data_IF_135424575124
#
_entry.id   IF_135424575124
#
_cell.length_a   1.000
_cell.length_b   1.000
_cell.length_c   1.000
_cell.angle_alpha   90.00
_cell.angle_beta   90.00
_cell.angle_gamma   90.00
#
_symmetry.space_group_name_H-M   'P 1'
#
loop_
_entity.id
_entity.type
_entity.pdbx_description
1 polymer ?
#
# COMPACT_ATOMS: atom_id res chain seq x y z
N UNK A 1 19.01 -0.12 2.39
CA UNK A 1 17.85 -0.73 2.04
C UNK A 1 17.55 -1.71 2.63
N UNK A 2 16.38 -2.28 3.03
CA UNK A 2 16.21 -3.45 4.05
C UNK A 2 16.56 -4.92 3.33
N UNK A 3 17.01 -5.89 4.31
CA UNK A 3 17.49 -7.03 3.58
C UNK A 3 16.23 -8.22 3.88
N UNK A 4 15.68 -9.13 2.75
CA UNK A 4 14.58 -9.68 3.41
C UNK A 4 15.03 -10.81 4.33
N UNK A 5 13.83 -11.43 5.37
CA UNK A 5 13.92 -12.01 6.49
C UNK A 5 14.28 -13.41 5.98
N UNK A 6 14.69 -14.42 6.88
CA UNK A 6 14.49 -15.70 6.74
C UNK A 6 13.71 -16.00 6.57
N UNK A 7 13.15 -17.10 5.39
CA UNK A 7 11.91 -17.70 5.03
C UNK A 7 11.13 -18.39 6.11
N UNK A 8 11.97 -18.80 7.02
CA UNK A 8 11.44 -19.50 8.40
C UNK A 8 10.38 -18.17 9.18
N UNK A 9 10.74 -17.35 9.17
CA UNK A 9 10.37 -16.02 9.71
C UNK A 9 8.86 -15.08 8.86
N UNK A 10 8.79 -15.74 7.98
CA UNK A 10 7.55 -15.13 6.53
C UNK A 10 6.27 -15.39 7.19
N UNK A 11 5.54 -16.90 7.39
CA UNK A 11 4.23 -17.45 8.31
C UNK A 11 3.86 -16.56 9.35
N UNK A 12 4.83 -16.70 10.34
CA UNK A 12 4.40 -16.08 11.40
C UNK A 12 4.55 -14.26 11.22
N UNK A 13 5.13 -13.87 10.39
CA UNK A 13 4.92 -12.36 9.92
C UNK A 13 3.77 -11.83 9.21
N UNK A 14 3.58 -13.07 7.99
CA UNK A 14 2.48 -12.76 7.74
C UNK A 14 1.08 -12.72 8.38
N UNK A 15 1.34 -14.02 9.21
CA UNK A 15 -0.11 -13.39 10.40
C UNK A 15 0.09 -12.67 11.23
N UNK A 16 1.02 -11.72 11.42
CA UNK A 16 0.85 -10.18 12.17
C UNK A 16 0.39 -9.04 11.21
N UNK A 17 0.68 -9.42 10.30
CA UNK A 17 0.10 -8.13 9.62
C UNK A 17 -1.17 -8.52 9.17
N UNK A 18 -2.11 -9.72 8.77
CA UNK A 18 -3.01 -9.86 8.77
C UNK A 18 -3.76 -9.64 10.20
N UNK A 19 -3.16 -9.87 11.25
CA UNK A 19 -3.48 -9.61 13.04
C UNK A 19 -3.99 -7.91 13.04
N UNK A 20 -2.80 -7.02 12.85
CA UNK A 20 -2.61 -5.81 12.53
C UNK A 20 -3.99 -5.19 11.85
N UNK A 21 -3.94 -5.49 10.44
CA UNK A 21 -5.01 -5.27 9.76
C UNK A 21 -6.78 -5.27 10.39
N UNK A 22 -6.94 -7.13 10.96
CA UNK A 22 -8.27 -6.96 11.10
C UNK A 22 -8.20 -6.48 12.84
N UNK A 23 -6.98 -5.99 13.77
CA UNK A 23 -7.39 -5.06 14.83
C UNK A 23 -7.08 -3.94 14.79
N UNK A 24 -7.28 -3.26 13.70
CA UNK A 24 -7.40 -1.97 13.39
C UNK A 24 -8.27 -1.32 12.29
N UNK A 25 -9.14 -2.49 12.22
CA UNK A 25 -10.01 -2.06 10.93
C UNK A 25 -10.96 -0.76 11.08
N UNK A 26 -11.21 -0.93 12.34
CA UNK A 26 -12.09 0.04 12.49
C UNK A 26 -11.69 0.96 13.25
N UNK A 27 -10.55 1.07 13.62
CA UNK A 27 -9.35 1.98 14.37
C UNK A 27 -8.72 3.33 13.87
N UNK A 28 -8.30 2.70 12.72
CA UNK A 28 -7.74 3.24 11.65
C UNK A 28 -8.25 3.37 10.07
N UNK A 29 -7.76 4.58 9.29
CA UNK A 29 -8.30 5.10 7.73
C UNK A 29 -8.00 3.92 7.37
N UNK A 30 -9.55 3.71 6.08
CA UNK A 30 -8.58 2.53 4.78
C UNK A 30 -7.32 3.18 4.51
N UNK A 31 -6.74 4.49 3.90
CA UNK A 31 -5.63 4.76 3.98
C UNK A 31 -4.68 4.55 4.80
N UNK A 32 -4.45 4.29 5.92
CA UNK A 32 -3.81 3.91 6.77
C UNK A 32 -3.27 2.59 6.59
N UNK A 33 -4.14 1.52 6.78
CA UNK A 33 -4.57 -0.14 6.53
C UNK A 33 -3.91 -0.17 5.30
N UNK A 34 -3.65 0.81 3.84
CA UNK A 34 -3.50 0.57 2.88
C UNK A 34 -1.88 0.61 2.70
N UNK A 35 -1.72 2.00 3.35
CA UNK A 35 -0.22 1.90 3.49
C UNK A 35 0.73 1.29 4.23
N UNK A 36 0.22 0.51 5.13
CA UNK A 36 0.50 -0.50 6.36
C UNK A 36 1.11 -1.65 5.69
N UNK A 37 -0.22 -2.22 4.92
CA UNK A 37 0.18 -3.30 4.17
C UNK A 37 0.66 -3.24 2.90
N UNK A 38 0.89 -2.49 2.43
CA UNK A 38 1.91 -1.77 0.75
C UNK A 38 3.24 -2.13 1.28
N UNK A 39 3.62 -1.28 2.49
CA UNK A 39 4.91 -1.52 3.50
C UNK A 39 5.25 -3.01 4.04
N UNK A 40 4.65 -3.67 4.30
CA UNK A 40 4.94 -4.48 5.23
C UNK A 40 4.93 -5.79 4.24
N UNK A 41 4.54 -5.91 3.29
CA UNK A 41 4.40 -7.18 2.74
C UNK A 41 5.67 -6.94 1.60
N UNK A 42 6.23 -5.43 1.29
CA UNK A 42 7.74 -5.61 0.39
C UNK A 42 8.42 -5.60 1.79
N UNK A 43 8.37 -5.65 2.93
CA UNK A 43 9.42 -5.90 4.08
C UNK A 43 9.55 -7.08 4.04
N UNK A 44 8.51 -8.04 4.38
CA UNK A 44 8.20 -9.59 4.60
C UNK A 44 8.99 -10.07 3.01
N UNK A 45 8.69 -9.49 2.35
CA UNK A 45 9.63 -10.04 1.05
C UNK A 45 9.03 -11.96 0.87
N UNK A 46 7.62 -11.88 0.93
CA UNK A 46 7.40 -13.35 1.01
C UNK A 46 7.56 -14.15 -0.23
N UNK A 47 7.72 -13.89 -1.28
CA UNK A 47 7.66 -14.60 -2.63
C UNK A 47 9.21 -14.40 -3.29
N UNK A 48 9.53 -15.58 -4.05
CA UNK A 48 10.97 -15.30 -5.03
C UNK A 48 10.66 -14.21 -5.66
N UNK A 49 9.31 -14.07 -6.53
CA UNK A 49 9.78 -13.18 -7.46
C UNK A 49 7.73 -12.54 -7.27
N UNK A 50 7.62 -11.17 -7.86
CA UNK A 50 6.10 -10.59 -7.34
C UNK A 50 5.98 -10.21 -6.54
N UNK A 51 7.03 -9.66 -5.52
CA UNK A 51 6.50 -9.15 -3.99
C UNK A 51 6.13 -7.51 -4.14
N UNK A 52 6.38 -6.94 -5.09
CA UNK A 52 5.90 -5.74 -5.45
C UNK A 52 4.77 -5.93 -6.20
N UNK A 53 4.44 -6.47 -6.89
CA UNK A 53 3.35 -6.72 -7.35
C UNK A 53 1.84 -7.50 -6.29
N UNK A 54 2.40 -8.28 -5.41
CA UNK A 54 1.43 -8.73 -4.99
C UNK A 54 0.75 -7.33 -3.63
N UNK A 55 1.81 -6.89 -3.35
CA UNK A 55 2.34 -5.64 -2.23
C UNK A 55 0.98 -4.63 -2.54
N UNK A 56 1.24 -3.95 -4.29
CA UNK A 56 -0.13 -3.52 -4.92
C UNK A 56 -1.01 -3.90 -4.76
N UNK A 57 -1.38 -5.22 -4.97
CA UNK A 57 -2.83 -5.40 -5.30
C UNK A 57 -3.43 -5.84 -4.04
N UNK A 58 -2.85 -6.51 -2.80
CA UNK A 58 -3.49 -7.24 -1.61
C UNK A 58 -3.79 -5.27 -1.15
N UNK A 59 -2.21 -4.38 -1.29
CA UNK A 59 -3.01 -2.79 -0.59
C UNK A 59 -4.12 -2.34 -0.98
N UNK A 60 -4.23 -2.58 -2.23
CA UNK A 60 -5.20 -2.16 -2.83
C UNK A 60 -6.86 -2.70 -2.76
N UNK A 61 -6.93 -4.07 -2.72
CA UNK A 61 -7.79 -4.56 -2.60
C UNK A 61 -7.91 -4.12 -0.51
N UNK A 62 -7.71 -3.99 0.00
CA UNK A 62 -7.49 -3.53 1.38
C UNK A 62 -8.51 -1.81 1.52
N UNK A 63 -7.81 -1.24 0.70
CA UNK A 63 -8.46 0.22 0.95
C UNK A 63 -9.64 0.00 0.14
N UNK A 64 -9.93 -0.27 -1.24
CA UNK A 64 -11.42 -0.88 -1.59
C UNK A 64 -12.30 -1.43 -0.99
N UNK A 65 -11.73 -2.56 -0.11
CA UNK A 65 -12.70 -3.40 1.07
C UNK A 65 -12.73 -2.17 2.11
N UNK A 66 -11.98 -1.13 2.74
CA UNK A 66 -12.63 -0.72 3.52
C UNK A 66 -13.03 0.35 3.41
N UNK A 67 -13.10 1.02 2.00
CA UNK A 67 -14.05 2.30 1.82
C UNK A 67 -15.10 1.37 1.19
N UNK A 68 -15.44 0.66 1.14
CA UNK A 68 -16.66 -0.48 0.88
C UNK A 68 -17.76 -0.11 -0.56
N UNK A 69 -16.45 -0.38 -1.66
CA UNK A 69 -17.04 -0.27 -2.95
C UNK A 69 -15.30 -0.82 -3.62
N UNK A 70 -15.93 -1.19 -4.98
CA UNK A 70 -14.71 -1.40 -5.95
C UNK A 70 -14.58 0.36 -6.89
N UNK A 71 -13.15 0.61 -6.37
CA UNK A 71 -12.87 1.81 -6.71
C UNK A 71 -12.86 2.11 -8.52
N UNK A 72 -13.35 2.95 -9.33
CA UNK A 72 -13.67 3.52 -10.32
C UNK A 72 -12.59 3.81 -11.10
N UNK A 73 -12.84 3.32 -11.80
CA UNK A 73 -11.43 3.66 -13.09
C UNK A 73 -10.30 2.73 -13.58
N UNK A 74 -10.03 3.35 -14.81
CA UNK A 74 -8.93 2.13 -15.44
C UNK A 74 -7.23 2.46 -14.99
N UNK A 75 -7.12 4.07 -14.75
CA UNK A 75 -5.96 4.37 -14.12
C UNK A 75 -5.81 3.92 -12.29
N UNK A 76 -5.94 2.92 -11.91
CA UNK A 76 -5.51 2.51 -10.71
C UNK A 76 -4.37 2.73 -10.03
N UNK A 77 -4.29 2.96 -8.48
CA UNK A 77 -3.19 3.25 -7.96
C UNK A 77 -2.16 2.46 -8.20
N UNK A 78 -2.47 0.64 -8.40
CA UNK A 78 -1.31 0.12 -8.64
C UNK A 78 -0.91 0.32 -10.43
N UNK A 79 -1.44 0.77 -10.80
CA UNK A 79 -1.17 0.97 -12.41
C UNK A 79 0.02 2.17 -11.78
N UNK A 80 -0.52 3.14 -11.42
CA UNK A 80 0.25 4.43 -11.41
C UNK A 80 1.28 4.48 -10.75
N UNK A 81 1.71 3.52 -9.76
CA UNK A 81 3.27 3.46 -9.07
C UNK A 81 3.59 2.53 -9.87
N UNK A 82 3.27 1.72 -10.65
CA UNK A 82 4.38 1.04 -12.17
C UNK A 82 4.87 1.63 -13.25
N UNK A 83 4.16 2.87 -12.79
CA UNK A 83 3.88 3.83 -14.10
C UNK A 83 5.55 4.62 -13.58
N UNK A 84 5.68 5.12 -12.29
CA UNK A 84 6.49 6.00 -11.53
C UNK A 84 6.85 5.29 -10.42
N UNK A 85 7.79 4.43 -10.37
CA UNK A 85 8.27 3.69 -8.63
C UNK A 85 9.07 5.05 -7.80
N UNK A 86 9.42 6.16 -8.50
CA UNK A 86 10.40 7.03 -7.73
C UNK A 86 9.52 7.46 -6.26
N UNK A 87 8.59 8.05 -6.27
CA UNK A 87 8.18 8.40 -4.71
C UNK A 87 7.84 7.11 -3.80
N UNK A 88 6.96 6.15 -4.65
CA UNK A 88 6.67 5.50 -4.20
C UNK A 88 8.30 4.39 -2.97
N UNK A 89 9.40 4.31 -3.92
CA UNK A 89 10.40 3.52 -3.07
C UNK A 89 10.73 4.66 -2.01
N UNK A 90 11.06 6.24 -2.33
CA UNK A 90 11.27 6.97 -1.29
C UNK A 90 10.54 7.07 -0.01
N UNK A 91 8.81 6.81 -0.27
CA UNK A 91 8.20 6.31 0.80
C UNK A 91 8.39 5.09 1.55
N UNK A 92 8.35 3.88 0.85
CA UNK A 92 9.37 2.75 1.61
C UNK A 92 10.44 3.09 2.29
N UNK A 93 11.35 3.74 2.00
CA UNK A 93 12.91 4.17 2.51
C UNK A 93 12.11 4.39 4.22
N UNK A 94 11.41 5.41 4.02
CA UNK A 94 11.18 6.64 4.97
C UNK A 94 10.66 5.58 6.64
N UNK A 95 9.77 4.73 5.99
CA UNK A 95 8.85 3.77 6.71
C UNK A 95 9.64 2.83 7.10
N UNK A 96 10.52 2.37 6.34
CA UNK A 96 11.92 1.29 7.08
C UNK A 96 12.71 2.28 7.79
N UNK A 97 13.24 3.46 7.42
CA UNK A 97 14.16 4.13 8.87
C UNK A 97 13.09 4.56 9.91
N UNK A 98 12.29 4.53 9.68
CA UNK A 98 11.28 4.38 11.46
C UNK A 98 10.93 3.64 11.72
N UNK A 99 10.85 2.48 11.34
CA UNK A 99 10.88 1.26 11.90
C UNK A 99 12.02 0.74 12.49
N UNK A 100 13.09 0.89 11.59
CA UNK A 100 14.23 0.67 12.62
C UNK A 100 15.00 1.15 13.36
N UNK A 101 14.58 2.65 13.49
CA UNK A 101 14.73 3.54 14.29
C UNK A 101 13.80 3.54 15.99
N UNK A 102 12.54 2.91 15.86
CA UNK A 102 11.42 3.20 16.64
C UNK A 102 10.76 2.14 16.76
N UNK A 103 10.76 0.90 15.88
CA UNK A 103 9.92 -0.31 16.00
C UNK A 103 8.73 0.36 15.34
N UNK A 104 7.97 1.53 14.81
CA UNK A 104 7.13 1.86 14.26
C UNK A 104 7.10 2.27 12.92
N UNK A 105 6.66 2.18 11.94
CA UNK A 105 7.13 2.55 10.05
C UNK A 105 6.52 3.86 10.65
N UNK A 106 7.46 4.73 9.70
CA UNK A 106 6.53 5.90 9.30
C UNK A 106 5.82 6.21 8.06
N UNK A 107 4.73 5.84 8.14
CA UNK A 107 3.83 6.05 6.99
C UNK A 107 3.14 7.15 6.52
N UNK A 108 3.55 8.52 7.11
CA UNK A 108 2.68 9.69 6.85
C UNK A 108 3.14 9.93 5.11
N UNK A 109 4.15 9.83 4.69
CA UNK A 109 4.37 9.48 3.31
C UNK A 109 4.05 8.59 2.42
N UNK A 110 3.69 7.43 3.18
CA UNK A 110 3.52 6.31 2.11
C UNK A 110 1.62 6.71 1.69
N UNK A 111 1.36 7.45 3.32
CA UNK A 111 -0.27 7.78 3.01
C UNK A 111 -0.47 8.92 2.70
N UNK A 112 0.43 10.05 2.29
CA UNK A 112 0.01 10.82 1.42
C UNK A 112 0.51 10.78 0.18
N UNK A 113 0.76 10.10 -0.36
CA UNK A 113 1.19 9.43 -2.08
C UNK A 113 0.01 8.50 -2.24
N UNK A 114 -0.28 7.57 -1.22
CA UNK A 114 -1.52 6.74 -1.65
C UNK A 114 -2.65 7.49 -1.89
N UNK A 115 -3.10 8.60 -0.79
CA UNK A 115 -4.02 9.84 -1.18
C UNK A 115 -3.70 10.14 -2.44
N UNK A 116 -2.44 11.42 -3.03
CA UNK A 116 -2.59 11.60 -3.91
C UNK A 116 -2.77 11.14 -5.44
N UNK A 117 -2.42 9.27 -5.06
CA UNK A 117 -2.82 8.77 -6.39
C UNK A 117 -4.45 8.27 -6.71
N UNK A 118 -5.16 8.34 -5.73
CA UNK A 118 -6.12 8.11 -5.36
C UNK A 118 -7.32 9.33 -5.98
N UNK A 119 -6.38 10.62 -5.42
CA UNK A 119 -7.28 11.87 -5.93
C UNK A 119 -7.27 11.90 -7.40
N UNK A 120 -6.23 11.15 -7.96
CA UNK A 120 -5.75 11.34 -9.66
C UNK A 120 -6.22 10.19 -10.26
N UNK A 121 -6.70 8.87 -9.92
CA UNK A 121 -7.72 8.41 -10.45
C UNK A 121 -9.04 8.69 -9.64
N UNK A 122 -9.49 9.34 -9.24
CA UNK A 122 -10.82 9.66 -9.17
C UNK A 122 -11.18 11.08 -10.40
N UNK A 123 -10.04 11.89 -10.55
CA UNK A 123 -10.16 12.95 -11.72
C UNK A 123 -10.15 12.51 -12.57
N UNK A 124 -9.14 11.88 -13.05
CA UNK A 124 -9.38 10.90 -14.39
C UNK A 124 -10.85 10.31 -14.82
N UNK A 125 -11.46 10.08 -14.26
CA UNK A 125 -12.50 9.56 -13.85
C UNK A 125 -13.52 10.49 -14.18
N UNK A 126 -13.62 11.77 -13.24
CA UNK A 126 -14.55 12.76 -13.83
C UNK A 126 -14.26 13.25 -15.09
N UNK A 127 -12.78 13.72 -15.19
CA UNK A 127 -12.60 14.31 -16.65
C UNK A 127 -13.71 13.61 -17.55
N UNK A 128 -13.14 12.26 -17.75
CA UNK A 128 -13.63 11.61 -18.76
C UNK A 128 -15.15 11.46 -18.92
N UNK A 129 -16.00 11.40 -17.87
CA UNK A 129 -17.64 11.56 -17.66
C UNK A 129 -17.75 12.60 -18.46
N UNK A 130 -17.22 13.95 -17.77
CA UNK A 130 -17.56 15.50 -18.32
C UNK A 130 -17.12 15.29 -19.39
N UNK A 131 -16.34 14.44 -20.49
CA UNK A 131 -16.20 15.05 -21.64
C UNK A 131 -16.87 14.04 -22.60
N UNK A 132 -17.51 12.87 -21.96
CA UNK A 132 -18.65 12.15 -22.65
C UNK A 132 -20.59 12.65 -22.42
N UNK A 133 -20.16 13.72 -21.60
CA UNK A 133 -21.34 14.52 -22.10
C UNK A 133 -21.57 15.71 -22.74
#
# INVERSE_FOLDING_TARGET
>A
MHQPVGAHLVPGLVEELCDYVNDNWTKRSPIHLCAYVLWRLNWIHPFTDGNGRTSRAVSYLVLCVGLGYRLPGARTIPEQISEDKGPYYRALEVADDGFKATGVPHLTKMEELIESLLAKQLLALYSRAKREN
#
